data_IF_158639547755
#
_entry.id   IF_158639547755
#
_cell.length_a   1.000
_cell.length_b   1.000
_cell.length_c   1.000
_cell.angle_alpha   90.00
_cell.angle_beta   90.00
_cell.angle_gamma   90.00
#
_symmetry.space_group_name_H-M   'P 1'
#
loop_
_entity.id
_entity.type
_entity.pdbx_description
1 polymer ?
#
# COMPACT_ATOMS: atom_id res chain seq x y z
N UNK A 1 11.67 2.27 3.33
CA UNK A 1 13.18 2.09 2.82
C UNK A 1 13.75 0.79 3.96
N UNK A 2 14.73 0.12 4.23
CA UNK A 2 15.05 -0.65 4.61
C UNK A 2 15.69 -0.97 6.36
N UNK A 3 15.78 0.53 6.81
CA UNK A 3 15.67 0.85 7.86
C UNK A 3 14.65 1.40 8.24
N UNK A 4 13.05 1.64 7.58
CA UNK A 4 12.32 2.29 8.13
C UNK A 4 11.79 3.55 7.68
N UNK A 5 12.61 4.45 7.63
CA UNK A 5 12.84 5.93 7.22
C UNK A 5 11.48 5.85 6.19
N UNK A 6 11.09 7.44 6.39
CA UNK A 6 10.46 7.43 5.36
C UNK A 6 10.52 8.18 3.90
N UNK A 7 10.03 7.90 3.38
CA UNK A 7 10.50 8.90 1.85
C UNK A 7 9.25 9.85 1.26
N UNK A 8 9.87 10.77 0.53
CA UNK A 8 8.53 11.54 0.15
C UNK A 8 8.21 11.06 -0.99
N UNK A 9 6.55 10.86 -1.44
CA UNK A 9 6.10 10.34 -2.51
C UNK A 9 5.28 11.30 -3.35
N UNK A 10 3.95 11.04 -3.11
CA UNK A 10 2.99 12.18 -3.75
C UNK A 10 3.49 13.47 -2.78
N UNK A 11 3.34 14.04 -1.45
CA UNK A 11 4.14 14.62 -0.71
C UNK A 11 5.48 14.95 -1.16
N UNK A 12 5.78 16.83 -1.41
CA UNK A 12 6.72 16.88 -1.73
C UNK A 12 7.76 17.33 -0.61
N UNK A 13 6.87 17.78 1.02
CA UNK A 13 7.42 18.11 2.23
C UNK A 13 6.16 17.55 3.00
N UNK A 14 6.21 17.80 4.13
CA UNK A 14 5.41 17.48 5.61
C UNK A 14 6.10 18.07 6.96
N UNK A 15 5.25 19.34 7.44
CA UNK A 15 5.25 19.63 8.48
C UNK A 15 4.41 19.01 9.99
N UNK A 16 5.17 19.51 11.49
CA UNK A 16 3.76 18.67 12.42
C UNK A 16 4.36 20.03 13.25
N UNK A 17 3.43 20.74 13.86
CA UNK A 17 2.87 22.42 14.80
C UNK A 17 3.70 21.51 15.83
N UNK A 18 3.79 22.41 16.84
CA UNK A 18 4.33 22.31 18.15
C UNK A 18 3.69 21.51 18.62
N UNK A 19 2.11 21.55 19.04
CA UNK A 19 1.18 20.65 19.51
C UNK A 19 1.47 19.09 19.60
N UNK A 20 2.13 18.78 18.37
CA UNK A 20 2.19 17.46 17.48
C UNK A 20 1.00 17.17 17.22
N UNK A 21 0.26 17.61 16.70
CA UNK A 21 -1.30 17.23 16.52
C UNK A 21 -1.61 17.38 15.06
N UNK A 22 -1.28 18.94 14.25
CA UNK A 22 -1.23 19.46 13.18
C UNK A 22 -0.25 18.54 12.11
N UNK A 23 -0.14 18.29 10.99
CA UNK A 23 0.04 17.61 10.09
C UNK A 23 0.05 18.40 8.85
N UNK A 24 0.54 19.06 7.92
CA UNK A 24 0.94 19.53 7.22
C UNK A 24 1.86 19.19 5.88
N UNK A 25 0.99 18.88 4.67
CA UNK A 25 1.41 18.35 3.52
C UNK A 25 0.96 19.16 2.29
N UNK A 26 2.71 19.53 1.72
CA UNK A 26 2.61 20.01 0.19
C UNK A 26 2.98 18.63 -0.72
N UNK A 27 1.72 18.90 -1.60
CA UNK A 27 1.86 18.14 -2.39
C UNK A 27 2.46 18.44 -3.54
N UNK A 28 3.32 17.34 -4.56
CA UNK A 28 4.45 17.69 -5.55
C UNK A 28 2.73 18.20 -6.78
N UNK A 29 3.45 18.75 -7.82
CA UNK A 29 3.05 19.70 -8.80
C UNK A 29 2.61 18.62 -10.11
N UNK A 30 3.18 17.74 -10.45
CA UNK A 30 3.57 16.80 -11.53
C UNK A 30 3.08 15.18 -10.98
N UNK A 31 2.14 15.28 -10.25
CA UNK A 31 1.41 14.06 -10.15
C UNK A 31 0.08 13.97 -10.78
N UNK A 32 -0.01 12.87 -11.56
CA UNK A 32 -1.60 12.43 -12.19
C UNK A 32 -2.02 11.33 -12.26
N UNK A 33 -3.62 11.30 -11.96
CA UNK A 33 -4.22 10.00 -12.20
C UNK A 33 -3.36 9.58 -13.71
N UNK A 34 -3.56 7.86 -13.65
CA UNK A 34 -3.82 7.27 -14.84
C UNK A 34 -4.94 7.79 -15.97
N UNK A 35 -4.73 7.68 -17.08
CA UNK A 35 -5.88 8.04 -18.31
C UNK A 35 -7.04 6.74 -17.95
N UNK A 36 -7.83 7.50 -17.94
CA UNK A 36 -9.54 6.36 -17.80
C UNK A 36 -10.26 7.33 -18.47
N UNK A 37 -11.31 6.64 -19.08
CA UNK A 37 -12.59 6.86 -19.49
C UNK A 37 -13.49 7.54 -18.44
N UNK A 38 -12.99 7.98 -16.98
CA UNK A 38 -13.82 8.16 -16.10
C UNK A 38 -13.33 9.91 -15.86
N UNK A 39 -12.25 10.00 -16.42
CA UNK A 39 -11.99 11.70 -16.78
C UNK A 39 -12.51 12.57 -18.12
N UNK A 40 -12.47 13.70 -17.77
CA UNK A 40 -12.51 14.35 -19.69
C UNK A 40 -11.50 14.30 -20.32
N UNK A 41 -12.29 13.82 -21.66
CA UNK A 41 -11.57 12.94 -22.68
C UNK A 41 -10.61 12.17 -22.20
N UNK A 42 -10.73 11.28 -21.41
CA UNK A 42 -10.24 10.30 -20.76
C UNK A 42 -8.67 10.60 -20.38
N UNK A 43 -8.69 11.33 -19.61
CA UNK A 43 -7.03 12.09 -19.74
C UNK A 43 -7.06 12.25 -17.94
N UNK A 44 -6.24 11.73 -17.35
CA UNK A 44 -6.12 11.09 -16.37
C UNK A 44 -5.57 13.21 -15.70
N UNK A 45 -6.24 13.38 -14.55
CA UNK A 45 -6.27 15.03 -14.21
C UNK A 45 -4.86 15.11 -12.76
N UNK A 46 -4.75 15.91 -12.66
CA UNK A 46 -3.17 16.05 -11.65
C UNK A 46 -4.51 15.78 -10.27
N UNK A 47 -3.47 15.35 -9.26
CA UNK A 47 -3.91 14.77 -8.12
C UNK A 47 -3.77 16.16 -6.97
N UNK A 48 -4.60 16.05 -6.70
CA UNK A 48 -5.20 17.28 -5.60
C UNK A 48 -5.38 17.02 -4.10
N UNK A 49 -5.31 17.93 -2.85
CA UNK A 49 -5.69 17.56 -1.57
C UNK A 49 -6.97 17.20 -1.07
N UNK A 50 -7.87 17.71 -2.02
CA UNK A 50 -9.04 16.87 -2.12
C UNK A 50 -9.09 15.44 -2.06
N UNK A 51 -8.48 15.20 -3.00
CA UNK A 51 -9.34 13.85 -3.09
C UNK A 51 -8.39 12.67 -2.06
N UNK A 52 -7.06 12.93 -1.67
CA UNK A 52 -6.65 12.51 -0.05
C UNK A 52 -7.62 12.60 0.80
N UNK A 53 -8.49 13.57 1.17
CA UNK A 53 -9.54 13.71 1.84
C UNK A 53 -10.98 12.95 1.47
N UNK A 54 -11.19 12.47 0.09
CA UNK A 54 -11.96 11.63 -0.12
C UNK A 54 -11.77 10.71 -0.01
N UNK A 55 -10.47 9.64 -0.41
CA UNK A 55 -9.66 8.96 0.18
C UNK A 55 -9.75 8.15 1.35
N UNK A 56 -9.68 9.30 2.52
CA UNK A 56 -9.31 9.07 3.64
C UNK A 56 -10.93 9.29 4.42
N UNK A 57 -12.00 9.79 4.03
CA UNK A 57 -13.60 9.51 4.08
C UNK A 57 -13.68 7.93 3.59
N UNK A 58 -13.09 7.40 2.61
CA UNK A 58 -13.65 6.27 2.24
C UNK A 58 -13.30 5.08 3.03
N UNK A 59 -12.24 5.41 3.07
CA UNK A 59 -11.12 4.17 3.85
C UNK A 59 -11.96 4.37 5.42
N UNK A 60 -12.24 5.42 5.86
CA UNK A 60 -12.90 5.29 7.46
C UNK A 60 -14.85 4.99 7.83
N UNK A 61 -15.46 4.89 6.19
CA UNK A 61 -16.66 4.72 5.89
C UNK A 61 -16.60 2.97 6.09
N UNK A 62 -17.62 2.88 7.05
CA UNK A 62 -18.52 1.66 7.00
C UNK A 62 -18.73 0.87 5.94
N UNK A 63 -19.27 1.60 4.87
CA UNK A 63 -19.82 1.08 4.35
C UNK A 63 -19.12 0.78 2.58
N UNK A 64 -17.87 0.62 3.11
CA UNK A 64 -16.61 1.16 1.81
C UNK A 64 -15.25 0.26 2.05
N UNK A 65 -15.46 0.41 3.35
CA UNK A 65 -13.89 0.22 3.97
C UNK A 65 -14.42 -0.82 4.95
N UNK A 66 -13.08 -2.18 5.52
CA UNK A 66 -13.09 -2.70 6.59
C UNK A 66 -11.60 -1.84 7.72
N UNK A 67 -11.00 -0.75 6.96
CA UNK A 67 -9.68 -0.59 7.68
C UNK A 67 -9.91 0.91 8.48
N UNK A 68 -11.45 0.97 8.52
CA UNK A 68 -12.55 2.05 10.01
C UNK A 68 -11.20 2.70 10.87
N UNK A 69 -10.18 1.23 11.31
CA UNK A 69 -10.03 0.98 12.84
C UNK A 69 -8.51 2.27 12.35
N UNK A 70 -7.95 2.40 11.54
CA UNK A 70 -6.60 3.21 11.29
C UNK A 70 -6.84 4.56 11.74
N UNK A 71 -7.87 5.48 11.44
CA UNK A 71 -8.37 6.72 11.84
C UNK A 71 -9.43 6.64 12.68
N UNK A 72 -10.26 5.83 12.81
CA UNK A 72 -11.21 5.77 14.51
C UNK A 72 -10.22 6.28 15.53
N UNK A 73 -10.71 6.93 16.12
CA UNK A 73 -10.15 7.55 17.53
C UNK A 73 -8.57 8.03 17.54
N UNK A 74 -7.99 8.28 16.60
CA UNK A 74 -7.35 9.12 15.98
C UNK A 74 -6.86 10.85 15.10
N UNK A 75 -8.40 10.22 14.58
CA UNK A 75 -8.17 11.47 13.92
C UNK A 75 -9.25 12.78 13.71
N UNK A 76 -9.28 13.26 14.29
CA UNK A 76 -10.69 14.90 14.73
C UNK A 76 -11.57 14.64 13.97
N UNK A 77 -12.85 14.11 14.47
CA UNK A 77 -13.89 14.08 13.89
C UNK A 77 -14.09 12.28 13.29
N UNK A 78 -13.15 11.86 13.16
CA UNK A 78 -13.49 10.47 12.25
C UNK A 78 -14.05 9.49 13.12
N UNK A 79 -14.61 9.32 14.49
CA UNK A 79 -14.97 8.57 15.12
C UNK A 79 -16.76 9.12 14.76
N UNK A 80 -17.22 10.74 14.82
CA UNK A 80 -18.47 10.83 14.28
C UNK A 80 -18.56 10.66 12.93
N UNK A 81 -17.82 10.96 11.98
CA UNK A 81 -18.07 10.29 10.79
C UNK A 81 -18.20 8.75 10.86
N UNK A 82 -17.76 8.44 11.33
CA UNK A 82 -17.96 6.58 11.56
C UNK A 82 -19.39 6.15 12.08
N UNK A 83 -19.79 7.20 12.68
CA UNK A 83 -21.17 6.62 13.19
C UNK A 83 -22.32 7.46 12.76
N UNK A 84 -22.08 8.44 11.80
CA UNK A 84 -23.00 9.05 10.84
C UNK A 84 -23.26 10.17 11.17
N UNK A 85 -22.79 11.05 12.64
CA UNK A 85 -23.12 11.93 13.08
C UNK A 85 -22.27 13.18 12.77
N UNK A 86 -21.68 13.16 11.92
CA UNK A 86 -20.94 13.94 11.14
C UNK A 86 -20.84 13.50 9.14
N UNK A 87 -21.04 14.35 8.64
CA UNK A 87 -20.74 14.23 6.69
C UNK A 87 -19.36 14.07 6.52
N UNK A 88 -18.64 14.74 7.08
CA UNK A 88 -16.84 14.93 6.78
C UNK A 88 -16.26 14.29 7.66
N UNK A 89 -14.91 13.91 7.74
CA UNK A 89 -13.72 14.41 8.74
C UNK A 89 -13.47 15.29 8.97
N UNK A 90 -13.66 16.13 10.24
CA UNK A 90 -13.31 17.44 10.33
C UNK A 90 -11.88 17.84 10.66
N UNK A 91 -10.91 16.98 11.00
CA UNK A 91 -9.87 16.75 11.44
C UNK A 91 -9.08 16.37 9.87
N UNK A 92 -9.66 16.25 8.76
CA UNK A 92 -8.98 16.27 7.38
C UNK A 92 -9.25 17.38 6.41
N UNK A 93 -8.19 18.35 5.98
CA UNK A 93 -8.87 19.51 5.50
C UNK A 93 -7.90 19.77 3.74
N UNK A 94 -8.23 20.02 2.93
CA UNK A 94 -7.87 20.02 1.71
C UNK A 94 -8.19 21.81 2.16
N UNK A 95 -6.72 22.46 2.40
CA UNK A 95 -6.76 24.03 2.81
C UNK A 95 -7.04 24.71 1.16
N UNK A 96 -5.98 24.26 0.53
CA UNK A 96 -5.97 24.61 -1.21
C UNK A 96 -5.59 23.08 -1.89
N UNK A 97 -5.73 22.84 -3.58
CA UNK A 97 -5.36 22.46 -4.07
C UNK A 97 -3.90 20.98 -3.86
N UNK A 98 -3.14 21.77 -3.11
CA UNK A 98 -1.61 21.57 -3.29
C UNK A 98 -1.57 20.93 -1.72
N UNK A 99 -2.23 21.73 -0.39
CA UNK A 99 -2.19 21.77 0.68
C UNK A 99 -3.16 20.92 1.73
N UNK A 100 -3.01 19.84 1.93
CA UNK A 100 -3.59 18.49 2.91
C UNK A 100 -2.89 18.80 4.32
N UNK A 101 -3.88 19.32 5.21
CA UNK A 101 -3.78 18.90 6.66
C UNK A 101 -4.37 17.93 7.50
N UNK A 102 -3.41 17.10 8.17
CA UNK A 102 -4.61 16.40 9.28
C UNK A 102 -4.12 16.46 10.79
N UNK A 103 -5.02 16.84 11.16
CA UNK A 103 -5.31 17.14 12.91
C UNK A 103 -5.52 15.98 13.85
N UNK A 104 -4.66 15.45 14.09
CA UNK A 104 -4.71 14.56 15.45
C UNK A 104 -5.65 14.36 16.73
N UNK A 105 -6.25 13.91 17.59
CA UNK A 105 -6.84 13.87 18.90
C UNK A 105 -5.48 14.44 19.83
N UNK A 106 -4.30 13.54 19.53
CA UNK A 106 -3.73 13.32 20.20
C UNK A 106 -1.88 13.43 20.15
N UNK A 107 -1.04 13.65 20.76
CA UNK A 107 0.29 13.25 19.91
C UNK A 107 0.95 11.84 19.73
N UNK A 108 1.00 11.26 18.32
CA UNK A 108 0.86 9.68 18.53
C UNK A 108 2.49 9.87 17.30
N UNK A 109 3.98 9.39 17.91
CA UNK A 109 4.82 9.92 16.71
C UNK A 109 4.77 8.19 15.54
N UNK A 110 3.72 7.71 15.70
CA UNK A 110 3.70 6.40 15.01
C UNK A 110 2.79 6.74 13.81
N UNK A 111 1.96 8.05 13.82
CA UNK A 111 0.50 8.15 12.87
C UNK A 111 1.25 8.18 11.54
N UNK A 112 2.22 9.30 11.48
CA UNK A 112 3.22 9.11 10.34
C UNK A 112 3.23 7.70 9.45
N UNK A 113 3.19 6.70 9.82
CA UNK A 113 3.44 5.15 9.48
C UNK A 113 2.26 5.05 8.61
N UNK A 114 0.94 5.26 9.76
CA UNK A 114 -0.03 4.97 8.97
C UNK A 114 -0.74 5.95 7.61
N UNK A 115 0.17 6.95 7.22
CA UNK A 115 -0.21 7.16 5.78
C UNK A 115 0.70 6.61 4.80
N UNK A 116 2.16 6.10 5.17
CA UNK A 116 3.11 4.91 4.53
C UNK A 116 1.80 4.00 4.11
N UNK A 117 1.03 3.40 4.26
CA UNK A 117 0.63 2.40 4.01
C UNK A 117 -0.24 2.08 2.89
N UNK A 118 0.02 1.30 2.23
CA UNK A 118 -1.30 1.26 0.74
C UNK A 118 -2.97 1.68 1.10
N UNK A 119 -3.35 1.34 2.50
CA UNK A 119 -4.78 1.88 2.52
C UNK A 119 -4.61 3.38 2.27
N UNK A 120 -3.55 4.04 2.84
CA UNK A 120 -3.74 5.57 2.82
C UNK A 120 -3.64 5.86 0.96
N UNK A 121 -3.59 4.68 0.09
CA UNK A 121 -3.36 5.79 -1.53
C UNK A 121 -4.32 6.53 -1.44
N UNK A 122 -4.37 8.00 -2.36
CA UNK A 122 -5.07 8.47 -3.12
C UNK A 122 -6.31 7.97 -4.10
N UNK A 123 -7.65 8.49 -3.98
CA UNK A 123 -8.42 7.52 -5.15
C UNK A 123 -9.50 8.94 -5.60
N UNK A 124 -9.13 9.03 -6.95
CA UNK A 124 -9.99 10.39 -7.53
C UNK A 124 -11.39 9.99 -7.48
N UNK A 125 -12.11 10.63 -7.00
CA UNK A 125 -13.45 10.96 -6.48
C UNK A 125 -14.35 10.37 -8.17
N UNK A 126 -13.77 10.97 -9.50
CA UNK A 126 -14.71 10.63 -10.43
C UNK A 126 -14.43 8.72 -10.88
N UNK A 127 -13.26 8.66 -10.32
CA UNK A 127 -13.13 6.92 -10.98
C UNK A 127 -14.21 6.28 -9.67
N UNK A 128 -14.39 6.77 -8.21
CA UNK A 128 -15.19 5.49 -7.28
C UNK A 128 -16.44 6.20 -7.52
N UNK A 129 -17.07 7.20 -8.24
CA UNK A 129 -18.27 7.50 -8.68
C UNK A 129 -18.64 6.32 -9.89
N UNK A 130 -17.74 6.94 -10.74
CA UNK A 130 -17.83 5.59 -11.89
C UNK A 130 -17.76 3.57 -11.68
N UNK A 131 -16.55 3.38 -10.66
CA UNK A 131 -16.50 1.99 -10.62
C UNK A 131 -16.88 1.50 -9.34
N UNK A 132 -16.93 2.23 -8.47
CA UNK A 132 -17.17 2.00 -6.96
C UNK A 132 -15.78 1.38 -6.37
N UNK A 133 -16.13 0.53 -5.43
CA UNK A 133 -14.94 -0.68 -5.00
C UNK A 133 -14.16 -1.38 -5.93
N UNK A 134 -14.57 -1.21 -7.28
CA UNK A 134 -13.59 -2.10 -8.59
C UNK A 134 -13.24 -1.17 -9.46
N UNK A 135 -12.82 -0.12 -8.91
CA UNK A 135 -11.98 0.83 -9.45
C UNK A 135 -10.58 0.27 -9.53
N UNK A 136 -9.57 0.61 -10.74
CA UNK A 136 -8.10 0.43 -10.55
C UNK A 136 -7.42 1.64 -11.01
N UNK A 137 -8.10 2.62 -11.35
CA UNK A 137 -7.14 3.91 -11.74
C UNK A 137 -6.75 4.42 -10.73
N UNK A 138 -5.01 5.22 -10.32
CA UNK A 138 -4.65 5.33 -9.78
C UNK A 138 -3.71 6.46 -10.32
N UNK A 139 -2.26 6.68 -9.47
CA UNK A 139 -1.31 7.03 -9.49
C UNK A 139 0.04 6.88 -9.24
N UNK A 140 0.02 5.31 -9.34
CA UNK A 140 1.24 5.17 -9.10
C UNK A 140 2.48 4.47 -10.40
N UNK A 141 3.03 3.89 -10.19
CA UNK A 141 4.52 3.79 -11.75
C UNK A 141 3.79 2.26 -12.00
N UNK A 142 2.57 1.79 -12.41
CA UNK A 142 2.06 0.80 -12.94
C UNK A 142 0.55 1.25 -13.05
N UNK A 143 -0.22 0.91 -14.00
CA UNK A 143 -1.20 0.84 -14.51
C UNK A 143 -1.98 -0.53 -14.72
N UNK A 144 -3.14 -0.59 -13.89
CA UNK A 144 -4.27 -2.04 -14.27
C UNK A 144 -4.26 -2.03 -16.29
N UNK A 145 -4.19 -3.33 -16.53
CA UNK A 145 -4.72 -3.76 -17.81
C UNK A 145 -5.10 -5.31 -17.81
N UNK A 146 -6.21 -5.35 -18.46
CA UNK A 146 -7.57 -6.61 -18.03
C UNK A 146 -6.73 -7.73 -18.82
N UNK A 147 -6.50 -8.82 -17.82
CA UNK A 147 -6.00 -9.91 -17.95
C UNK A 147 -6.20 -10.32 -18.83
N UNK A 148 -5.61 -11.63 -19.43
CA UNK A 148 -5.88 -12.06 -20.73
C UNK A 148 -6.57 -13.56 -19.54
N UNK A 149 -5.93 -13.92 -18.44
CA UNK A 149 -6.73 -14.80 -17.50
C UNK A 149 -6.90 -14.63 -16.40
N UNK A 150 -8.08 -15.10 -15.95
CA UNK A 150 -8.50 -15.20 -14.31
C UNK A 150 -7.63 -15.41 -13.43
N UNK A 151 -6.45 -16.38 -13.41
CA UNK A 151 -5.47 -16.47 -12.78
C UNK A 151 -4.51 -15.73 -13.03
N UNK A 152 -4.37 -14.41 -13.24
CA UNK A 152 -3.30 -13.32 -13.48
C UNK A 152 -3.89 -11.95 -13.03
N UNK A 153 -3.25 -11.14 -12.58
CA UNK A 153 -3.46 -9.62 -12.70
C UNK A 153 -1.95 -8.87 -13.34
N UNK A 154 -2.44 -8.42 -14.39
CA UNK A 154 -1.73 -7.63 -15.08
C UNK A 154 -1.64 -6.13 -14.71
N UNK A 155 -0.23 -5.88 -14.80
CA UNK A 155 0.20 -4.21 -14.76
C UNK A 155 1.35 -3.69 -16.06
N UNK A 156 0.60 -2.48 -16.45
CA UNK A 156 1.71 -2.06 -17.90
C UNK A 156 2.37 -0.59 -17.12
N UNK A 157 3.84 -0.11 -16.93
CA UNK A 157 3.87 1.09 -16.82
C UNK A 157 3.29 2.24 -16.85
N UNK A 158 3.67 2.99 -16.17
CA UNK A 158 2.99 4.63 -16.19
C UNK A 158 3.71 5.13 -17.01
N UNK A 159 4.06 5.69 -17.98
CA UNK A 159 4.96 6.97 -19.00
C UNK A 159 4.60 8.47 -18.11
N UNK A 160 3.48 8.71 -17.34
CA UNK A 160 3.45 9.66 -17.04
C UNK A 160 4.18 9.57 -15.11
N UNK A 161 4.04 8.43 -14.70
CA UNK A 161 4.69 8.47 -13.49
C UNK A 161 5.91 9.47 -13.04
N UNK A 162 5.45 10.48 -11.95
CA UNK A 162 6.47 11.20 -11.51
C UNK A 162 7.98 11.15 -10.89
N UNK A 163 8.10 10.20 -10.50
CA UNK A 163 9.64 9.56 -10.09
C UNK A 163 10.42 9.15 -10.71
N UNK A 164 11.60 9.87 -10.83
CA UNK A 164 12.92 9.52 -11.62
C UNK A 164 13.95 9.14 -10.11
N UNK A 165 15.08 8.42 -11.01
CA UNK A 165 15.98 7.88 -9.62
C UNK A 165 16.95 8.85 -9.94
N UNK A 166 17.81 8.39 -9.01
CA UNK A 166 18.96 9.16 -8.75
C UNK A 166 19.70 9.44 -9.78
N UNK A 167 19.73 9.18 -10.64
CA UNK A 167 20.90 9.90 -12.00
C UNK A 167 20.16 10.42 -13.15
N UNK A 168 18.35 10.72 -12.83
CA UNK A 168 17.54 11.43 -13.40
C UNK A 168 16.85 10.15 -14.61
N UNK A 169 17.08 9.02 -14.60
CA UNK A 169 15.63 8.39 -15.66
C UNK A 169 14.66 7.68 -14.99
N UNK A 170 13.65 8.26 -16.15
CA UNK A 170 12.18 7.58 -15.72
C UNK A 170 11.69 6.69 -15.17
N UNK A 171 10.69 6.50 -13.72
CA UNK A 171 10.49 4.99 -13.11
C UNK A 171 8.90 5.14 -13.71
N UNK A 172 8.64 3.66 -14.03
CA UNK A 172 9.57 2.35 -13.43
C UNK A 172 9.95 1.60 -14.63
N UNK A 173 11.37 1.09 -14.26
CA UNK A 173 12.00 0.26 -15.39
C UNK A 173 11.38 -0.82 -15.95
N UNK A 174 10.41 -1.40 -15.18
CA UNK A 174 9.71 -2.70 -15.98
C UNK A 174 8.62 -1.87 -16.86
N UNK A 175 8.39 -2.91 -18.35
CA UNK A 175 7.51 -2.36 -18.97
C UNK A 175 6.63 -2.82 -18.26
N UNK A 176 6.32 -4.10 -17.39
CA UNK A 176 4.82 -4.22 -17.12
C UNK A 176 5.70 -5.50 -15.68
N UNK A 177 3.86 -5.66 -15.25
CA UNK A 177 4.01 -6.70 -13.86
C UNK A 177 3.00 -7.74 -14.08
N UNK A 178 3.50 -8.99 -13.87
CA UNK A 178 1.93 -9.83 -14.10
C UNK A 178 2.51 -10.71 -12.19
N UNK A 179 1.00 -10.75 -11.93
CA UNK A 179 0.74 -11.48 -10.97
C UNK A 179 0.27 -12.66 -11.43
N UNK A 180 0.64 -14.12 -11.21
CA UNK A 180 -0.10 -15.20 -11.50
C UNK A 180 -0.05 -15.97 -10.13
N UNK A 181 -1.86 -15.96 -10.13
CA UNK A 181 -2.32 -16.86 -8.65
C UNK A 181 -2.16 -18.77 -9.37
N UNK A 182 -1.35 -18.91 -8.31
CA UNK A 182 -0.98 -20.52 -8.11
C UNK A 182 -1.63 -21.04 -6.82
N UNK A 183 -2.32 -22.18 -7.01
CA UNK A 183 -2.85 -22.81 -5.50
C UNK A 183 -2.26 -23.22 -4.53
N UNK A 184 -0.93 -23.48 -4.69
CA UNK A 184 0.20 -23.92 -3.79
C UNK A 184 1.26 -23.40 -3.94
N UNK A 185 2.09 -23.34 -2.88
CA UNK A 185 3.59 -22.91 -3.28
C UNK A 185 4.38 -23.67 -3.59
N UNK A 186 4.06 -24.95 -3.84
CA UNK A 186 5.18 -26.09 -4.43
C UNK A 186 5.01 -25.97 -5.89
N UNK A 187 3.61 -25.95 -6.45
CA UNK A 187 3.36 -25.44 -8.08
C UNK A 187 4.24 -23.70 -8.56
N UNK A 188 4.11 -22.86 -7.21
CA UNK A 188 5.09 -21.74 -7.41
C UNK A 188 6.21 -22.00 -7.40
N UNK A 189 6.85 -22.65 -6.40
CA UNK A 189 8.56 -22.74 -6.53
C UNK A 189 8.74 -23.80 -8.39
N UNK A 190 8.18 -25.03 -9.04
CA UNK A 190 8.15 -25.38 -10.12
C UNK A 190 7.94 -24.39 -11.25
N UNK A 191 7.23 -23.36 -11.23
CA UNK A 191 6.97 -22.00 -12.02
C UNK A 191 8.53 -21.59 -11.89
N UNK A 192 9.22 -21.12 -10.38
CA UNK A 192 10.03 -20.39 -10.67
C UNK A 192 11.32 -21.31 -11.01
N UNK A 193 11.69 -22.80 -11.07
CA UNK A 193 12.46 -23.44 -11.73
C UNK A 193 12.61 -23.41 -13.06
N UNK A 194 11.65 -23.60 -13.30
CA UNK A 194 11.11 -23.23 -15.02
C UNK A 194 11.38 -22.01 -15.84
N UNK A 195 11.54 -20.69 -14.80
CA UNK A 195 11.71 -19.54 -15.61
C UNK A 195 10.57 -19.25 -15.73
N UNK A 196 9.17 -19.55 -15.31
CA UNK A 196 7.83 -19.10 -15.78
C UNK A 196 7.42 -17.71 -14.95
N UNK A 197 7.89 -17.78 -13.81
CA UNK A 197 7.60 -16.53 -13.42
C UNK A 197 8.99 -16.21 -12.58
N UNK A 198 9.39 -15.02 -12.80
CA UNK A 198 10.71 -14.50 -12.03
C UNK A 198 11.04 -14.34 -10.54
N UNK A 199 9.56 -14.00 -9.46
CA UNK A 199 10.18 -13.85 -8.56
C UNK A 199 9.41 -14.84 -7.75
N UNK A 200 9.68 -15.02 -6.31
CA UNK A 200 8.70 -16.23 -5.67
C UNK A 200 8.80 -15.55 -4.38
N UNK A 201 7.48 -15.03 -3.68
CA UNK A 201 7.48 -15.05 -1.88
C UNK A 201 7.06 -16.57 -1.22
N UNK A 202 8.18 -16.23 -0.50
CA UNK A 202 7.78 -17.31 0.62
C UNK A 202 8.20 -18.88 -0.27
N UNK A 203 8.78 -19.78 0.96
CA UNK A 203 9.55 -21.13 -0.07
C UNK A 203 8.47 -22.03 0.67
N UNK A 204 8.20 -23.13 0.15
CA UNK A 204 7.56 -24.22 0.74
C UNK A 204 7.91 -24.85 1.42
N UNK A 205 7.27 -25.19 2.85
CA UNK A 205 8.28 -25.74 3.94
C UNK A 205 8.84 -26.56 4.14
N UNK A 206 7.96 -27.50 3.53
CA UNK A 206 8.75 -29.20 2.93
C UNK A 206 10.24 -29.02 2.32
N UNK A 207 10.47 -27.55 1.30
CA UNK A 207 11.68 -27.54 0.16
C UNK A 207 12.60 -26.59 0.30
N UNK A 208 12.43 -25.97 1.75
CA UNK A 208 13.64 -24.99 2.62
C UNK A 208 14.29 -25.52 2.32
N UNK A 209 15.17 -26.61 2.92
CA UNK A 209 16.39 -26.99 3.22
C UNK A 209 16.92 -27.30 1.99
N UNK A 210 16.17 -27.92 0.94
CA UNK A 210 16.72 -28.15 -0.66
C UNK A 210 17.01 -26.98 -1.23
N UNK A 211 16.31 -26.16 -1.27
CA UNK A 211 16.40 -24.97 -2.23
C UNK A 211 17.47 -23.94 -1.43
N UNK A 212 17.50 -24.18 -0.08
CA UNK A 212 18.93 -23.18 0.65
C UNK A 212 20.22 -23.93 0.06
N UNK A 213 20.30 -25.15 0.38
CA UNK A 213 21.53 -25.85 0.33
C UNK A 213 22.04 -25.54 -1.79
N UNK A 214 20.89 -26.16 -2.60
CA UNK A 214 21.48 -25.70 -3.51
C UNK A 214 21.89 -24.20 -3.74
N UNK A 215 21.47 -22.88 -3.20
CA UNK A 215 21.77 -21.69 -3.15
C UNK A 215 23.13 -21.48 -3.11
N UNK A 216 23.48 -22.17 -1.63
CA UNK A 216 24.60 -21.86 -1.13
C UNK A 216 25.86 -22.62 -1.87
N UNK A 217 25.35 -23.91 -2.82
CA UNK A 217 26.22 -24.37 -3.88
C UNK A 217 26.26 -23.64 -5.12
N UNK A 218 25.50 -22.52 -5.47
CA UNK A 218 25.37 -21.94 -6.53
C UNK A 218 26.27 -20.86 -6.07
N UNK A 219 26.44 -20.15 -5.27
CA UNK A 219 27.30 -19.20 -4.66
C UNK A 219 28.75 -19.55 -4.87
N UNK A 220 29.18 -20.40 -5.06
CA UNK A 220 30.94 -21.32 -5.12
C UNK A 220 31.76 -20.78 -6.13
N UNK A 221 31.26 -20.31 -7.58
CA UNK A 221 32.01 -19.85 -8.16
C UNK A 221 31.15 -19.02 -9.78
N UNK A 222 30.02 -18.60 -9.38
CA UNK A 222 29.27 -17.30 -10.64
C UNK A 222 28.60 -16.64 -9.60
N UNK A 223 27.60 -15.97 -10.60
CA UNK A 223 27.01 -15.02 -10.11
C UNK A 223 25.75 -15.80 -9.93
N UNK A 224 24.95 -16.12 -8.75
CA UNK A 224 24.06 -16.89 -9.07
C UNK A 224 22.92 -16.64 -9.71
N UNK A 225 22.60 -17.48 -10.52
CA UNK A 225 21.20 -17.28 -11.63
C UNK A 225 20.10 -17.01 -10.78
N UNK A 226 19.99 -17.62 -9.03
CA UNK A 226 18.45 -17.13 -8.31
C UNK A 226 19.16 -16.63 -7.37
N UNK A 227 18.61 -15.26 -6.42
CA UNK A 227 18.67 -14.85 -5.33
C UNK A 227 17.66 -15.03 -4.64
N UNK A 228 18.66 -15.98 -3.43
CA UNK A 228 17.59 -16.02 -2.07
C UNK A 228 17.50 -14.91 -1.07
N UNK A 229 16.73 -14.11 -0.78
CA UNK A 229 16.94 -12.85 -0.15
C UNK A 229 16.65 -13.37 1.42
N UNK A 230 16.72 -13.00 2.50
CA UNK A 230 16.42 -13.27 3.53
C UNK A 230 16.11 -11.90 4.50
N UNK A 231 15.23 -11.62 5.02
CA UNK A 231 15.00 -10.42 5.77
C UNK A 231 13.86 -10.35 7.08
N UNK A 232 14.37 -10.23 8.27
CA UNK A 232 13.64 -9.94 9.28
C UNK A 232 12.29 -9.10 9.01
N UNK A 233 11.49 -10.17 9.60
CA UNK A 233 9.81 -10.09 9.31
C UNK A 233 9.53 -9.18 11.02
N UNK A 234 8.60 -7.79 11.10
CA UNK A 234 8.47 -7.38 12.50
C UNK A 234 7.09 -8.04 12.91
N UNK A 235 7.05 -9.18 12.98
CA UNK A 235 6.06 -10.31 13.30
C UNK A 235 6.78 -10.90 14.64
N UNK A 236 5.44 -10.50 15.20
CA UNK A 236 5.82 -11.31 17.09
C UNK A 236 4.35 -12.72 16.37
N UNK A 237 5.00 -13.67 16.48
CA UNK A 237 3.85 -15.20 16.97
C UNK A 237 3.73 -15.32 18.18
N UNK A 238 2.41 -15.70 18.88
CA UNK A 238 2.66 -15.98 20.21
C UNK A 238 1.10 -16.77 20.11
N UNK A 239 0.90 -17.58 21.40
CA UNK A 239 -0.38 -18.41 21.85
C UNK A 239 -1.52 -17.28 22.26
N UNK A 240 -2.43 -16.59 22.36
CA UNK A 240 -3.11 -16.37 23.36
C UNK A 240 -4.01 -17.73 23.69
N UNK A 241 -4.73 -17.58 25.29
CA UNK A 241 -5.37 -18.62 25.93
C UNK A 241 -6.61 -17.75 26.64
N UNK A 242 -7.28 -18.53 26.53
CA UNK A 242 -8.64 -18.12 26.88
C UNK A 242 -8.86 -18.31 28.58
N UNK A 243 -8.13 -17.59 29.46
CA UNK A 243 -8.41 -17.95 30.77
C UNK A 243 -9.61 -18.23 31.29
N UNK A 244 -10.32 -18.36 30.82
CA UNK A 244 -12.00 -18.40 31.61
C UNK A 244 -12.77 -19.72 30.94
N UNK A 245 -11.86 -20.18 30.24
CA UNK A 245 -12.48 -21.35 29.89
C UNK A 245 -11.13 -22.82 30.33
N UNK A 246 -11.93 -24.04 30.92
CA UNK A 246 -10.82 -25.09 30.94
C UNK A 246 -10.34 -25.50 30.00
N UNK A 247 -8.94 -25.95 29.58
CA UNK A 247 -8.21 -25.88 30.84
C UNK A 247 -7.33 -24.67 31.60
N UNK A 248 -7.30 -23.75 31.03
CA UNK A 248 -6.78 -22.32 30.87
C UNK A 248 -7.22 -21.32 32.20
N UNK A 249 -8.59 -22.27 32.73
CA UNK A 249 -9.05 -21.42 33.87
C UNK A 249 -8.22 -21.62 35.07
N UNK A 250 -7.24 -22.66 35.38
CA UNK A 250 -6.75 -22.89 36.36
C UNK A 250 -4.98 -22.28 36.06
N UNK A 251 -4.66 -21.36 36.88
CA UNK A 251 -3.49 -20.77 36.95
C UNK A 251 -2.48 -22.18 37.67
N UNK A 252 -2.71 -22.86 37.30
CA UNK A 252 -1.62 -24.17 37.72
C UNK A 252 -1.32 -25.02 36.17
N UNK A 253 -2.25 -24.84 35.35
CA UNK A 253 -1.90 -25.01 34.02
C UNK A 253 -1.42 -23.99 32.94
#
# INVERSE_FOLDING_TARGET
TKDLSLLNAIADNWTIDESQTVYTFKLKDDVYFHDDACFDAGKGRKVIASDFKFAFEIMTSKETSQNTHLFKDRVVGASDYLEGKASEISGIRAIDDKTLEITIVKPQSSFIYLLALPNSAVIAHEAFDKYGNKMTVGAGAFKYVEPTSPSETRLSYNENYYLNDEEGNQLPYLDSVIFKYVPTKLSELEMFRTKDIAFLYGLPTSKIAEVVADNIANFKNKPPQTILIREPEMITQYYEFNAQVPPFDNVKV
#
